data_IF_878192803384
#
_entry.id   IF_878192803384
#
_cell.length_a   1.000
_cell.length_b   1.000
_cell.length_c   1.000
_cell.angle_alpha   90.00
_cell.angle_beta   90.00
_cell.angle_gamma   90.00
#
_symmetry.space_group_name_H-M   'P 1'
#
loop_
_entity.id
_entity.type
_entity.pdbx_description
1 polymer ?
#
# COMPACT_ATOMS: atom_id res chain seq x y z
N UNK A 1 3.40 36.27 3.61
CA UNK A 1 3.17 35.32 2.14
C UNK A 1 2.26 34.16 2.93
N UNK A 2 1.56 33.50 2.31
CA UNK A 2 0.86 32.51 2.67
C UNK A 2 1.86 31.36 2.40
N UNK A 3 2.01 30.31 3.54
CA UNK A 3 2.90 29.04 2.87
C UNK A 3 1.97 27.98 1.69
N UNK A 4 2.48 27.94 0.66
CA UNK A 4 1.84 26.88 -0.06
C UNK A 4 2.16 25.44 -0.16
N UNK A 5 3.65 25.48 0.65
CA UNK A 5 3.77 23.95 0.52
C UNK A 5 5.00 23.81 1.86
N UNK A 6 5.27 23.05 2.30
CA UNK A 6 5.79 22.70 3.42
C UNK A 6 6.34 21.17 3.42
N UNK A 7 7.07 20.62 4.00
CA UNK A 7 7.70 19.26 4.57
C UNK A 7 6.50 18.83 5.56
N UNK A 8 5.81 17.88 5.26
CA UNK A 8 5.10 17.12 5.87
C UNK A 8 5.79 16.84 7.67
N UNK A 9 5.21 17.05 8.85
CA UNK A 9 6.05 16.77 10.01
C UNK A 9 6.05 15.57 10.78
N UNK A 10 5.25 14.43 9.76
CA UNK A 10 5.13 12.99 9.44
C UNK A 10 6.02 12.54 8.79
N UNK A 11 7.20 13.33 8.09
CA UNK A 11 8.41 12.71 7.79
C UNK A 11 9.88 13.58 8.36
N UNK A 12 10.61 12.54 8.39
CA UNK A 12 12.21 13.09 9.18
C UNK A 12 13.10 13.65 8.37
N UNK A 13 14.19 14.14 8.46
CA UNK A 13 15.20 14.40 7.21
C UNK A 13 15.54 13.89 6.65
N UNK A 14 15.38 12.16 6.68
CA UNK A 14 16.07 11.33 5.71
C UNK A 14 15.58 11.49 4.58
N UNK A 15 16.95 11.58 3.38
CA UNK A 15 15.89 11.09 1.85
C UNK A 15 15.34 9.92 1.20
N UNK A 16 14.70 9.92 0.24
CA UNK A 16 13.84 9.06 0.28
C UNK A 16 15.23 7.88 -0.49
N UNK A 17 15.22 6.61 -0.27
CA UNK A 17 16.42 5.71 -0.82
C UNK A 17 15.43 4.91 -2.08
N UNK A 18 14.55 5.43 -2.73
CA UNK A 18 13.53 4.92 -3.61
C UNK A 18 14.21 4.87 -5.02
N UNK A 19 14.16 4.39 -6.11
CA UNK A 19 14.13 4.33 -7.81
C UNK A 19 13.56 5.36 -8.09
N UNK A 20 14.40 6.35 -8.92
CA UNK A 20 13.67 7.27 -9.66
C UNK A 20 12.19 6.91 -10.30
N UNK A 21 11.49 7.52 -10.16
CA UNK A 21 9.69 7.48 -10.54
C UNK A 21 9.57 6.26 -10.06
N UNK A 22 10.02 5.63 -8.90
CA UNK A 22 8.78 5.04 -7.57
C UNK A 22 7.78 5.90 -7.24
N UNK A 23 6.76 5.23 -7.30
CA UNK A 23 6.07 5.70 -6.31
C UNK A 23 5.75 5.65 -4.66
N UNK A 24 6.30 4.86 -4.08
CA UNK A 24 6.49 4.68 -2.64
C UNK A 24 6.61 6.25 -2.00
N UNK A 25 7.72 6.81 -2.83
CA UNK A 25 8.01 8.30 -2.18
C UNK A 25 6.57 9.22 -2.14
N UNK A 26 5.91 9.17 -2.96
CA UNK A 26 4.78 9.78 -3.14
C UNK A 26 3.86 9.35 -1.79
N UNK A 27 3.38 8.09 -2.16
CA UNK A 27 2.56 7.80 -1.47
C UNK A 27 2.98 7.61 0.45
N UNK A 28 4.45 7.74 0.85
CA UNK A 28 5.06 8.18 2.10
C UNK A 28 4.78 9.59 2.28
N UNK A 29 4.91 10.41 1.68
CA UNK A 29 4.16 11.85 1.71
C UNK A 29 3.05 12.10 2.14
N UNK A 30 2.28 11.60 0.99
CA UNK A 30 0.78 11.19 0.86
C UNK A 30 0.47 10.72 2.72
N UNK A 31 0.80 9.76 3.20
CA UNK A 31 0.39 9.30 4.80
C UNK A 31 1.26 10.31 5.60
N UNK A 32 2.21 10.84 5.50
CA UNK A 32 2.33 12.11 6.66
C UNK A 32 1.71 13.28 6.45
N UNK A 33 1.01 13.75 4.83
CA UNK A 33 0.21 14.82 5.29
C UNK A 33 -0.65 14.86 5.64
N UNK A 34 -1.32 13.90 5.40
CA UNK A 34 -2.35 12.70 5.97
C UNK A 34 -2.36 12.86 7.70
N UNK A 35 -1.53 11.98 8.29
CA UNK A 35 -1.01 11.85 9.44
C UNK A 35 -0.97 13.70 10.51
N UNK A 36 -0.43 14.60 9.62
CA UNK A 36 -0.22 16.30 10.21
C UNK A 36 -1.53 16.11 10.12
N UNK A 37 -2.66 16.36 8.92
CA UNK A 37 -3.59 17.02 8.86
C UNK A 37 -4.56 16.48 10.09
N UNK A 38 -4.45 15.36 10.60
CA UNK A 38 -5.18 14.32 11.52
C UNK A 38 -4.48 14.40 12.81
N UNK A 39 -3.64 15.32 13.23
CA UNK A 39 -2.34 15.13 14.13
C UNK A 39 -2.71 13.79 15.10
N UNK A 40 -2.07 13.12 13.98
CA UNK A 40 -1.55 11.82 14.52
C UNK A 40 -0.39 11.35 14.84
N UNK A 41 1.11 12.47 14.60
CA UNK A 41 2.07 11.70 14.55
C UNK A 41 2.74 11.04 15.98
N UNK A 42 2.37 11.59 16.85
CA UNK A 42 2.69 11.43 18.32
C UNK A 42 1.98 10.47 18.83
N UNK A 43 0.78 10.19 18.19
CA UNK A 43 -0.31 8.80 18.72
C UNK A 43 0.06 7.37 17.81
N UNK A 44 1.14 7.40 16.38
CA UNK A 44 0.89 6.82 15.98
C UNK A 44 1.94 5.56 16.02
N UNK A 45 1.82 4.50 15.71
CA UNK A 45 2.23 3.28 15.28
C UNK A 45 2.27 2.47 14.35
N UNK A 46 3.13 2.57 13.05
CA UNK A 46 3.37 2.64 11.60
C UNK A 46 4.19 0.50 11.68
N UNK A 47 3.70 0.06 10.92
CA UNK A 47 4.06 -1.25 10.79
C UNK A 47 4.63 -1.02 9.55
N UNK A 48 6.36 -1.52 9.33
CA UNK A 48 6.78 -1.54 8.12
C UNK A 48 6.55 -3.21 8.14
N UNK A 49 7.03 -3.31 6.25
CA UNK A 49 6.77 -4.72 5.30
C UNK A 49 8.02 -5.22 5.32
N UNK A 50 8.20 -6.10 4.90
CA UNK A 50 9.85 -6.37 3.48
C UNK A 50 9.60 -6.11 2.37
N UNK A 51 10.23 -5.39 2.05
CA UNK A 51 10.34 -5.22 0.85
C UNK A 51 10.92 -4.12 0.49
N UNK A 52 10.59 -3.14 -0.96
CA UNK A 52 11.48 -1.64 -1.07
C UNK A 52 10.78 -1.00 -0.27
N UNK A 53 9.86 -1.06 1.04
CA UNK A 53 9.44 0.03 1.63
C UNK A 53 10.23 -0.33 3.27
N UNK A 54 10.95 -1.43 3.26
CA UNK A 54 11.36 -1.98 5.15
C UNK A 54 11.99 -0.56 5.45
N UNK A 55 12.76 0.32 4.89
CA UNK A 55 13.15 1.14 5.36
C UNK A 55 12.22 2.41 5.64
N UNK A 56 10.99 2.33 5.84
CA UNK A 56 10.09 3.45 5.85
C UNK A 56 10.07 3.60 7.28
N UNK A 57 10.69 3.22 8.45
CA UNK A 57 11.07 3.37 10.23
C UNK A 57 12.45 4.40 9.81
N UNK A 58 12.94 5.00 8.86
CA UNK A 58 14.23 6.13 8.65
C UNK A 58 13.12 7.40 8.18
N UNK A 59 12.24 7.16 7.38
CA UNK A 59 11.59 8.06 6.69
C UNK A 59 10.13 8.53 7.55
N UNK A 60 9.64 8.28 8.37
CA UNK A 60 8.58 8.33 8.92
C UNK A 60 8.97 8.85 10.80
N UNK A 61 8.13 9.95 11.01
CA UNK A 61 8.38 10.41 12.26
C UNK A 61 7.74 10.34 13.49
N UNK A 62 6.86 8.34 13.49
CA UNK A 62 6.04 8.15 14.36
C UNK A 62 6.77 6.74 14.58
N UNK A 63 6.33 6.63 15.52
CA UNK A 63 6.82 4.98 16.05
C UNK A 63 6.69 3.89 15.15
N UNK A 64 7.44 3.40 14.97
CA UNK A 64 7.91 2.08 13.76
C UNK A 64 8.14 0.62 14.50
N UNK A 65 7.73 -0.02 14.19
CA UNK A 65 7.92 -1.86 14.47
C UNK A 65 7.99 -2.50 12.98
N UNK A 66 9.13 -2.98 12.79
CA UNK A 66 9.39 -3.93 11.69
C UNK A 66 8.93 -5.12 11.84
N UNK A 67 7.76 -5.34 10.66
CA UNK A 67 7.51 -7.07 10.45
C UNK A 67 8.06 -8.24 10.02
N UNK A 68 8.29 -9.42 10.03
CA UNK A 68 8.58 -10.28 9.46
C UNK A 68 8.04 -10.59 8.25
N UNK A 69 8.10 -10.95 7.07
CA UNK A 69 7.94 -11.12 6.32
C UNK A 69 6.36 -11.26 5.83
N UNK A 70 5.42 -9.98 5.71
CA UNK A 70 3.90 -11.03 4.95
C UNK A 70 3.34 -10.83 6.36
N UNK A 71 3.80 -10.39 7.75
CA UNK A 71 3.12 -10.14 9.00
C UNK A 71 2.69 -9.27 9.72
N UNK A 72 2.48 -8.36 8.78
CA UNK A 72 2.52 -6.83 9.20
C UNK A 72 1.22 -6.78 9.65
N UNK A 73 0.11 -7.16 9.34
CA UNK A 73 -1.19 -6.99 9.61
C UNK A 73 -1.68 -8.30 10.92
N UNK A 74 -1.00 -9.05 10.95
CA UNK A 74 -0.94 -9.78 12.46
C UNK A 74 -0.16 -9.00 13.40
N UNK A 75 1.04 -8.51 12.99
CA UNK A 75 1.90 -7.11 14.41
C UNK A 75 0.66 -6.41 14.65
N UNK A 76 0.23 -5.05 13.35
CA UNK A 76 -0.55 -4.27 13.74
C UNK A 76 -1.80 -4.72 14.52
N UNK A 77 -2.32 -5.91 14.26
CA UNK A 77 -3.28 -6.44 15.20
C UNK A 77 -3.00 -6.54 16.55
N UNK A 78 -1.96 -7.07 17.15
CA UNK A 78 -1.32 -7.58 18.18
C UNK A 78 -0.96 -5.88 18.91
N UNK A 79 -0.48 -4.61 18.37
CA UNK A 79 -0.01 -3.54 19.02
C UNK A 79 -1.40 -3.00 18.90
N UNK A 80 -2.51 -3.25 17.82
CA UNK A 80 -3.87 -2.26 18.45
C UNK A 80 -4.49 -3.08 19.65
N UNK A 81 -4.76 -4.09 19.86
CA UNK A 81 -5.00 -4.57 20.92
C UNK A 81 -4.59 -4.60 22.07
N UNK A 82 -3.12 -4.26 22.63
CA UNK A 82 -2.53 -3.76 23.49
C UNK A 82 -2.24 -2.30 23.87
N UNK A 83 -3.13 -1.96 22.48
CA UNK A 83 -2.48 -0.43 22.72
C UNK A 83 -4.17 0.45 21.96
N UNK A 84 -5.04 0.21 22.49
CA UNK A 84 -6.22 0.53 21.94
C UNK A 84 -6.26 1.95 21.59
N UNK A 85 -5.91 2.83 22.23
CA UNK A 85 -5.37 4.16 22.05
C UNK A 85 -4.88 4.76 20.97
N UNK A 86 -4.25 3.46 20.28
CA UNK A 86 -2.88 4.60 19.45
C UNK A 86 -3.58 4.22 18.56
N UNK A 87 -3.22 5.41 17.36
CA UNK A 87 -3.66 5.40 15.75
C UNK A 87 -2.39 4.05 14.76
N UNK A 88 -2.91 2.85 14.69
CA UNK A 88 -2.02 1.84 13.97
C UNK A 88 -2.20 1.50 12.67
N UNK A 89 -1.19 1.69 11.77
CA UNK A 89 -1.32 1.40 10.39
C UNK A 89 -0.53 0.13 9.74
N UNK A 90 -0.25 -0.44 8.66
CA UNK A 90 0.07 -1.46 8.19
C UNK A 90 0.85 -0.83 6.72
N UNK A 91 2.11 -0.91 6.35
CA UNK A 91 1.99 -0.74 4.69
C UNK A 91 2.86 -1.59 4.10
N UNK A 92 2.59 -2.43 3.15
CA UNK A 92 2.57 -3.65 2.21
C UNK A 92 2.59 -3.51 1.38
N UNK A 93 3.52 -4.51 0.13
CA UNK A 93 3.99 -4.10 -0.87
C UNK A 93 3.13 -5.50 -1.67
N UNK A 94 2.85 -5.95 -2.93
CA UNK A 94 2.03 -7.08 -3.28
C UNK A 94 2.47 -8.35 -3.30
N UNK A 95 3.80 -8.64 -2.89
CA UNK A 95 4.61 -9.61 -2.51
C UNK A 95 4.81 -10.25 -1.67
N UNK A 96 4.67 -8.99 -0.36
CA UNK A 96 4.30 -8.69 1.05
C UNK A 96 3.46 -9.69 1.49
N UNK A 97 2.06 -8.63 0.49
CA UNK A 97 0.32 -9.19 1.38
C UNK A 97 0.25 -9.98 0.96
N UNK A 98 0.34 -10.32 -0.29
CA UNK A 98 -0.57 -10.52 -1.33
C UNK A 98 0.11 -11.88 -1.25
N UNK A 99 1.16 -12.52 -1.07
CA UNK A 99 1.83 -14.08 -1.43
C UNK A 99 1.96 -14.39 -0.12
N UNK A 100 3.16 -13.88 0.88
CA UNK A 100 3.26 -14.47 1.98
C UNK A 100 2.24 -14.45 3.04
N UNK A 101 2.04 -13.32 3.13
CA UNK A 101 1.07 -12.74 4.04
C UNK A 101 -0.38 -12.33 3.84
N UNK A 102 -0.82 -13.94 2.45
CA UNK A 102 -2.11 -13.55 2.29
C UNK A 102 -3.18 -14.31 3.38
N UNK A 103 -3.13 -15.07 4.22
CA UNK A 103 -3.63 -15.71 5.27
C UNK A 103 -3.80 -14.39 6.46
N UNK A 104 -2.38 -13.67 6.56
CA UNK A 104 -2.74 -13.11 7.75
C UNK A 104 -3.78 -11.31 7.46
N UNK A 105 -4.05 -10.94 5.92
CA UNK A 105 -4.28 -10.47 5.55
C UNK A 105 -6.00 -10.52 5.54
N UNK A 106 -6.12 -11.65 5.06
CA UNK A 106 -7.28 -12.32 4.92
C UNK A 106 -8.17 -11.86 6.86
N UNK A 107 -7.45 -12.82 7.32
CA UNK A 107 -8.01 -12.74 8.87
C UNK A 107 -7.92 -11.40 9.84
N UNK A 108 -6.98 -10.43 9.61
CA UNK A 108 -7.20 -9.06 9.94
C UNK A 108 -8.48 -8.52 9.29
N UNK A 109 -8.94 -8.58 7.96
CA UNK A 109 -10.20 -7.99 7.99
C UNK A 109 -11.30 -8.90 7.87
N UNK A 110 -11.31 -10.12 8.25
CA UNK A 110 -12.40 -10.55 8.36
C UNK A 110 -12.84 -10.74 9.57
N UNK A 111 -11.90 -10.60 10.53
CA UNK A 111 -12.26 -10.36 12.35
C UNK A 111 -12.45 -8.74 12.12
N UNK A 112 -12.66 -7.58 10.95
CA UNK A 112 -12.86 -6.40 11.14
C UNK A 112 -11.60 -5.79 12.26
N UNK A 113 -10.61 -5.98 12.32
CA UNK A 113 -9.11 -4.97 13.05
C UNK A 113 -9.31 -3.70 13.01
N UNK A 114 -9.45 -3.13 14.17
CA UNK A 114 -9.29 -1.49 13.82
C UNK A 114 -7.80 -1.33 13.48
N UNK A 115 -7.83 -1.19 12.03
CA UNK A 115 -6.27 -1.05 11.68
C UNK A 115 -6.41 -0.57 10.54
N UNK A 116 -5.47 0.16 9.88
CA UNK A 116 -5.37 0.68 8.15
C UNK A 116 -4.47 0.30 7.70
N UNK A 117 -4.70 -0.17 6.55
CA UNK A 117 -4.12 -0.70 5.77
C UNK A 117 -3.82 -0.05 3.96
N UNK A 118 -2.02 0.12 3.95
CA UNK A 118 -2.02 1.12 2.48
C UNK A 118 -1.20 -0.22 1.79
N UNK A 119 -1.91 -0.52 0.54
CA UNK A 119 -1.46 -1.63 -0.04
C UNK A 119 -0.89 -1.33 -1.70
N UNK A 120 0.63 -1.48 -1.64
CA UNK A 120 1.66 -0.80 -3.13
C UNK A 120 0.94 -2.15 -3.59
N UNK A 121 0.24 -2.28 -5.09
CA UNK A 121 0.58 -3.04 -5.99
C UNK A 121 1.08 -2.57 -6.96
N UNK A 122 2.22 -3.43 -7.36
CA UNK A 122 3.17 -2.85 -8.79
C UNK A 122 3.85 -3.92 -9.54
N UNK A 123 2.66 -4.94 -9.14
CA UNK A 123 3.01 -6.44 -10.42
C UNK A 123 4.06 -6.89 -10.04
N UNK A 124 5.41 -6.77 -9.36
CA UNK A 124 6.53 -7.21 -8.82
C UNK A 124 7.30 -7.50 -7.06
N UNK A 125 7.99 -8.69 -7.38
CA UNK A 125 8.75 -8.20 -5.99
C UNK A 125 10.16 -7.40 -6.94
N UNK A 126 10.05 -5.93 -6.20
CA UNK A 126 11.12 -4.58 -6.50
C UNK A 126 12.32 -5.31 -5.70
N UNK A 127 12.27 -5.67 -4.67
CA UNK A 127 13.54 -5.21 -4.20
C UNK A 127 14.21 -6.66 -4.27
N UNK A 128 13.82 -7.46 -4.67
CA UNK A 128 14.64 -8.78 -4.94
C UNK A 128 15.55 -8.93 -6.40
N UNK A 129 14.67 -8.60 -7.02
CA UNK A 129 15.40 -8.34 -8.35
C UNK A 129 13.79 -8.80 -9.71
N UNK A 130 13.01 -8.15 -9.35
CA UNK A 130 12.11 -8.15 -10.51
C UNK A 130 11.03 -9.87 -10.23
N UNK A 131 10.99 -10.54 -9.76
CA UNK A 131 10.67 -11.77 -9.58
C UNK A 131 8.86 -11.75 -9.89
N UNK A 132 8.18 -12.42 -10.58
CA UNK A 132 6.49 -12.49 -10.58
C UNK A 132 6.13 -12.68 -9.35
N UNK A 133 5.43 -11.56 -9.30
CA UNK A 133 4.22 -11.18 -8.14
C UNK A 133 3.17 -12.33 -8.20
N UNK A 134 2.33 -12.34 -6.87
CA UNK A 134 0.88 -12.57 -6.87
C UNK A 134 0.06 -11.93 -7.79
N UNK A 135 0.54 -10.80 -8.08
CA UNK A 135 -0.52 -9.26 -8.97
C UNK A 135 -0.10 -9.28 -10.48
N UNK A 136 0.94 -9.91 -10.42
CA UNK A 136 1.67 -9.73 -11.75
C UNK A 136 0.70 -9.78 -12.93
N UNK A 137 0.78 -9.16 -14.18
CA UNK A 137 -0.49 -9.35 -15.12
C UNK A 137 0.02 -10.39 -16.02
N UNK A 138 -1.16 -10.84 -16.44
CA UNK A 138 -1.21 -12.14 -17.61
C UNK A 138 -0.09 -11.38 -18.99
N UNK A 139 0.74 -12.08 -19.33
CA UNK A 139 1.82 -12.14 -20.49
C UNK A 139 2.78 -10.99 -19.83
N UNK A 140 2.31 -9.98 -18.55
CA UNK A 140 3.93 -9.22 -18.07
C UNK A 140 5.07 -10.18 -18.16
N UNK A 141 5.56 -10.05 -18.18
CA UNK A 141 7.64 -10.19 -17.86
C UNK A 141 8.27 -10.08 -16.53
N UNK A 142 8.80 -11.25 -15.93
CA UNK A 142 9.42 -10.98 -14.95
C UNK A 142 10.38 -12.20 -14.39
N UNK A 143 11.34 -11.83 -13.78
CA UNK A 143 12.69 -12.67 -13.81
C UNK A 143 11.99 -14.35 -13.75
N UNK A 144 11.08 -14.29 -13.01
CA UNK A 144 10.82 -15.44 -12.90
C UNK A 144 9.87 -16.04 -14.01
N UNK A 145 9.33 -15.50 -15.21
CA UNK A 145 8.46 -15.38 -16.31
C UNK A 145 9.09 -14.63 -17.16
N UNK A 146 10.09 -14.99 -18.20
CA UNK A 146 10.70 -13.82 -18.70
C UNK A 146 9.99 -14.33 -20.21
N UNK A 147 8.93 -15.54 -19.99
CA UNK A 147 7.77 -15.25 -21.51
C UNK A 147 6.85 -14.42 -21.15
N UNK A 148 6.55 -13.99 -19.96
CA UNK A 148 5.15 -13.38 -19.59
C UNK A 148 4.44 -14.62 -18.81
N UNK A 149 3.83 -13.77 -18.18
CA UNK A 149 2.77 -14.88 -16.98
C UNK A 149 1.52 -15.35 -17.67
N UNK A 150 1.96 -16.65 -17.62
CA UNK A 150 0.92 -17.70 -18.32
C UNK A 150 -0.41 -18.46 -17.13
N UNK A 151 -1.31 -18.23 -17.35
CA UNK A 151 -2.27 -19.20 -16.46
C UNK A 151 -2.17 -20.33 -16.24
N UNK A 152 -1.91 -20.96 -17.53
CA UNK A 152 -1.76 -22.50 -17.23
C UNK A 152 -0.43 -22.87 -17.10
N UNK A 153 0.05 -22.36 -16.52
CA UNK A 153 1.18 -22.53 -15.59
C UNK A 153 1.79 -21.50 -14.60
N UNK A 154 1.63 -20.17 -14.56
CA UNK A 154 1.34 -19.75 -13.49
C UNK A 154 0.46 -19.00 -12.28
N UNK A 155 -0.90 -19.31 -13.21
CA UNK A 155 -2.21 -18.87 -12.42
C UNK A 155 -2.78 -17.93 -12.64
N UNK A 156 -3.33 -17.32 -12.29
CA UNK A 156 -4.37 -16.05 -12.38
C UNK A 156 -3.56 -14.59 -11.45
N UNK A 157 -3.70 -13.32 -11.63
CA UNK A 157 -3.49 -12.80 -10.35
C UNK A 157 -4.54 -12.42 -9.56
N UNK A 158 -4.00 -12.35 -8.28
CA UNK A 158 -4.69 -11.88 -7.87
C UNK A 158 -5.41 -10.74 -7.51
N UNK A 159 -7.07 -10.35 -7.08
CA UNK A 159 -7.43 -9.00 -7.12
C UNK A 159 -7.69 -8.67 -5.72
N UNK A 160 -6.80 -8.24 -4.60
CA UNK A 160 -6.70 -8.11 -2.98
C UNK A 160 -8.04 -7.11 -2.86
N UNK A 161 -8.78 -6.72 -2.99
CA UNK A 161 -9.85 -5.48 -3.16
C UNK A 161 -11.09 -6.69 -3.08
N UNK A 162 -11.12 -6.84 -4.19
CA UNK A 162 -12.52 -7.94 -4.52
C UNK A 162 -12.17 -9.17 -3.71
N UNK A 163 -11.02 -9.71 -3.38
CA UNK A 163 -11.04 -11.03 -2.46
C UNK A 163 -11.53 -10.28 -1.08
N UNK A 164 -11.29 -9.37 -0.40
CA UNK A 164 -11.73 -8.92 1.01
C UNK A 164 -13.14 -8.01 0.95
N UNK A 165 -13.64 -7.96 -0.10
CA UNK A 165 -15.29 -7.76 -0.08
C UNK A 165 -15.55 -8.83 -0.37
N UNK A 166 -15.45 -9.83 -0.11
CA UNK A 166 -16.62 -10.88 -0.03
C UNK A 166 -16.24 -10.99 1.61
N UNK A 167 -15.64 -10.87 2.31
CA UNK A 167 -15.41 -10.69 3.48
C UNK A 167 -17.31 -9.55 4.26
N UNK A 168 -17.07 -9.74 5.71
CA UNK A 168 -17.88 -9.10 6.41
C UNK A 168 -17.38 -8.53 7.21
N UNK A 169 -16.04 -8.02 7.22
CA UNK A 169 -15.20 -7.34 8.80
C UNK A 169 -14.82 -6.11 8.15
N UNK A 170 -14.78 -5.51 6.81
CA UNK A 170 -14.12 -4.43 6.02
C UNK A 170 -15.11 -3.39 6.09
N UNK A 171 -15.12 -2.11 6.93
CA UNK A 171 -15.35 -1.27 7.06
C UNK A 171 -15.17 0.12 5.55
N UNK A 172 -13.86 -0.52 4.87
CA UNK A 172 -13.47 0.04 3.62
C UNK A 172 -12.41 -0.05 2.66
N UNK A 173 -12.80 -0.38 2.13
CA UNK A 173 -11.84 -0.82 0.75
C UNK A 173 -11.65 -0.04 -0.61
N UNK A 174 -10.56 0.73 -1.23
CA UNK A 174 -10.60 1.62 -2.39
C UNK A 174 -9.25 0.93 -3.02
N UNK A 175 -9.52 1.11 -4.10
CA UNK A 175 -8.31 0.84 -5.23
C UNK A 175 -8.15 2.60 -5.96
N UNK A 176 -6.93 3.02 -5.52
CA UNK A 176 -6.29 3.83 -6.57
C UNK A 176 -5.33 4.02 -7.42
N UNK A 177 -5.24 5.22 -8.62
CA UNK A 177 -4.04 5.15 -9.22
C UNK A 177 -3.58 6.26 -9.42
N UNK A 178 -2.53 6.85 -8.28
CA UNK A 178 -2.21 8.14 -8.50
C UNK A 178 -0.91 8.73 -9.92
N UNK A 179 -1.58 8.01 -10.64
CA UNK A 179 -0.58 8.37 -11.92
C UNK A 179 -0.96 9.84 -12.93
N UNK A 180 -1.18 10.79 -11.98
CA UNK A 180 -1.64 12.50 -12.09
C UNK A 180 -1.68 13.26 -10.62
N UNK A 181 -1.45 14.76 -11.28
CA UNK A 181 -1.87 15.15 -9.73
C UNK A 181 -3.23 15.15 -9.04
N UNK A 182 -4.47 14.68 -10.02
CA UNK A 182 -5.72 14.41 -9.73
C UNK A 182 -6.15 13.30 -8.88
N UNK A 183 -4.97 12.06 -9.62
CA UNK A 183 -4.86 10.61 -8.85
C UNK A 183 -4.23 10.78 -7.50
N UNK A 184 -3.01 11.28 -7.59
CA UNK A 184 -2.89 11.87 -5.70
C UNK A 184 -3.39 12.67 -5.25
N UNK A 185 -4.25 13.19 -5.32
CA UNK A 185 -5.30 13.92 -4.42
C UNK A 185 -6.58 13.10 -4.04
N UNK A 186 -6.85 12.02 -4.85
CA UNK A 186 -7.52 10.98 -4.52
C UNK A 186 -6.97 9.74 -3.50
N UNK A 187 -5.69 9.38 -4.12
CA UNK A 187 -5.18 8.65 -3.34
C UNK A 187 -5.03 9.79 -1.41
N UNK A 188 -4.57 10.99 -1.62
CA UNK A 188 -4.83 11.21 0.03
C UNK A 188 -5.99 11.62 0.44
N UNK A 189 -7.57 11.33 -0.41
CA UNK A 189 -8.74 11.28 -0.29
C UNK A 189 -8.95 10.20 0.57
N UNK A 190 -8.41 9.35 -0.34
CA UNK A 190 -8.20 7.75 0.68
C UNK A 190 -7.98 7.26 1.71
N UNK A 191 -6.21 7.73 1.48
CA UNK A 191 -5.83 7.27 2.88
C UNK A 191 -6.41 7.90 4.22
N UNK A 192 -6.73 9.42 3.83
CA UNK A 192 -7.80 10.04 5.13
C UNK A 192 -8.72 9.81 5.44
N UNK A 193 -9.92 9.14 4.59
CA UNK A 193 -10.99 8.51 4.87
C UNK A 193 -10.46 6.57 4.74
N UNK A 194 -9.82 6.08 5.25
CA UNK A 194 -9.62 5.01 5.79
C UNK A 194 -8.52 5.31 6.79
N UNK A 195 -7.96 6.75 7.65
CA UNK A 195 -7.74 6.88 8.74
C UNK A 195 -8.71 7.55 9.80
N UNK A 196 -9.48 7.98 9.22
CA UNK A 196 -11.04 8.57 9.78
C UNK A 196 -11.41 7.45 10.29
N UNK A 197 -12.11 6.39 9.18
CA UNK A 197 -12.79 5.32 9.88
C UNK A 197 -12.16 4.62 11.18
N UNK A 198 -10.42 4.52 11.14
CA UNK A 198 -10.16 4.01 12.38
C UNK A 198 -10.14 4.74 13.49
N UNK A 199 -9.90 6.05 13.43
CA UNK A 199 -10.41 6.65 14.15
C UNK A 199 -11.64 6.94 14.80
N UNK A 200 -12.92 6.58 13.73
CA UNK A 200 -14.02 6.16 14.71
C UNK A 200 -14.10 4.87 15.01
N UNK A 201 -13.45 4.20 14.39
CA UNK A 201 -13.38 2.37 15.76
C UNK A 201 -14.60 1.87 14.51
N UNK A 202 -14.46 2.16 12.93
CA UNK A 202 -15.36 1.61 12.21
C UNK A 202 -14.82 -0.20 12.11
N UNK A 203 -13.36 -0.21 12.23
CA UNK A 203 -12.82 -1.33 12.20
C UNK A 203 -11.56 -1.59 10.81
N UNK A 204 -11.40 -2.56 10.11
CA UNK A 204 -10.46 -2.46 9.06
C UNK A 204 -10.94 -1.54 7.75
N UNK A 205 -9.55 -1.09 7.46
CA UNK A 205 -9.75 -0.55 6.33
C UNK A 205 -8.22 -0.48 5.36
N UNK A 206 -8.61 -0.53 3.76
CA UNK A 206 -7.07 -1.03 3.19
C UNK A 206 -7.46 0.00 1.84
N UNK A 207 -6.18 0.77 1.56
CA UNK A 207 -6.20 1.30 0.46
C UNK A 207 -5.14 0.85 -0.76
N UNK A 208 -5.88 0.07 -1.88
CA UNK A 208 -5.04 -0.33 -2.79
C UNK A 208 -4.05 1.06 -3.46
N UNK A 209 -2.80 1.00 -4.05
CA UNK A 209 -2.43 2.13 -4.40
C UNK A 209 -1.85 1.20 -5.60
N UNK A 210 -2.03 1.56 -6.93
CA UNK A 210 -1.23 1.14 -8.66
C UNK A 210 -0.17 1.95 -8.66
N UNK A 211 0.87 1.43 -8.63
CA UNK A 211 2.05 2.03 -8.04
C UNK A 211 3.29 1.42 -9.25
N UNK A 212 4.29 2.14 -9.42
CA UNK A 212 5.12 2.00 -10.91
C UNK A 212 6.48 1.04 -9.96
N UNK A 213 6.97 0.06 -11.19
CA UNK A 213 8.36 -0.27 -10.70
C UNK A 213 9.58 -0.10 -11.59
N UNK A 214 9.53 1.43 -11.93
CA UNK A 214 10.44 1.73 -13.39
C UNK A 214 12.01 0.64 -13.64
N UNK A 215 12.67 0.44 -12.46
CA UNK A 215 13.88 -0.54 -12.97
C UNK A 215 13.10 -1.72 -13.41
N UNK A 216 12.20 -2.39 -12.86
CA UNK A 216 12.41 -3.57 -13.57
C UNK A 216 11.22 -4.02 -14.23
N UNK A 217 10.31 -2.95 -14.51
CA UNK A 217 10.07 -3.06 -15.72
C UNK A 217 10.55 -2.57 -17.25
N UNK A 218 11.68 -1.99 -16.55
CA UNK A 218 12.51 -1.33 -17.64
C UNK A 218 12.05 0.00 -18.43
N UNK A 219 11.02 1.06 -17.91
CA UNK A 219 10.62 1.45 -18.77
C UNK A 219 11.22 3.09 -18.34
N UNK A 220 10.81 3.85 -18.75
CA UNK A 220 10.95 5.79 -17.82
C UNK A 220 10.14 5.58 -17.03
N UNK A 221 10.25 7.04 -16.03
CA UNK A 221 9.18 6.97 -14.95
C UNK A 221 7.94 7.31 -15.43
N UNK A 222 7.97 8.68 -16.82
CA UNK A 222 6.85 8.62 -17.67
C UNK A 222 5.86 7.83 -17.93
N UNK A 223 6.82 6.97 -19.25
CA UNK A 223 6.06 5.64 -19.47
C UNK A 223 4.97 4.51 -18.72
N UNK A 224 6.16 4.46 -17.25
CA UNK A 224 5.62 3.50 -16.35
C UNK A 224 3.89 4.12 -15.70
N UNK A 225 3.83 5.63 -16.61
CA UNK A 225 2.47 6.08 -16.02
C UNK A 225 1.28 5.89 -16.45
N UNK A 226 2.04 5.84 -17.75
CA UNK A 226 1.03 5.44 -19.18
C UNK A 226 0.59 3.58 -18.65
N UNK A 227 1.46 2.91 -18.57
CA UNK A 227 1.36 1.77 -18.66
C UNK A 227 0.74 1.19 -16.94
N UNK A 228 0.41 2.19 -16.07
CA UNK A 228 -0.47 2.02 -14.93
C UNK A 228 -1.89 1.79 -15.66
N UNK A 229 -1.83 3.21 -16.44
CA UNK A 229 -3.62 3.30 -16.66
C UNK A 229 -3.42 2.38 -17.95
N UNK A 230 -2.63 1.85 -18.85
CA UNK A 230 -3.04 1.46 -19.83
C UNK A 230 -3.67 -0.26 -19.67
N UNK A 231 -2.38 -0.70 -18.95
CA UNK A 231 -2.48 -2.16 -18.53
C UNK A 231 -3.24 -2.20 -17.35
N UNK A 232 -2.50 -1.59 -15.74
CA UNK A 232 -2.79 -2.38 -14.63
C UNK A 232 -4.76 -1.86 -14.60
N UNK A 233 -5.35 -0.62 -14.70
CA UNK A 233 -6.62 -0.65 -14.36
C UNK A 233 -7.60 -0.64 -14.95
N UNK A 234 -6.96 -1.71 -16.19
CA UNK A 234 -8.52 -2.46 -16.96
C UNK A 234 -8.14 -4.17 -16.04
N UNK A 235 -7.03 -4.16 -15.45
CA UNK A 235 -7.02 -5.64 -14.30
C UNK A 235 -7.35 -5.14 -12.94
N UNK A 236 -7.19 -4.07 -12.76
CA UNK A 236 -7.55 -3.62 -11.21
C UNK A 236 -8.60 -2.25 -11.62
N UNK A 237 -9.57 -2.62 -11.73
CA UNK A 237 -10.35 -0.91 -11.87
C UNK A 237 -10.04 -0.56 -10.78
N UNK A 238 -9.61 1.02 -10.62
CA UNK A 238 -9.44 2.08 -9.36
C UNK A 238 -10.98 1.82 -9.44
N UNK A 239 -11.43 2.28 -7.35
CA UNK A 239 -12.99 2.32 -7.35
C UNK A 239 -12.75 1.92 -5.44
N UNK A 240 -14.11 2.31 -5.38
CA UNK A 240 -14.50 2.16 -3.75
C UNK A 240 -15.26 0.75 -3.55
N UNK A 241 -14.93 -0.33 -3.05
CA UNK A 241 -15.32 -2.11 -3.05
C UNK A 241 -16.37 -1.90 -1.59
N UNK A 242 -15.84 -1.09 -0.52
CA UNK A 242 -16.83 -1.59 0.57
C UNK A 242 -16.70 0.24 1.20
N UNK A 243 -17.52 0.71 1.39
CA UNK A 243 -17.87 2.07 2.42
C UNK A 243 -18.57 1.94 3.19
N UNK A 244 -18.32 1.70 4.98
CA UNK A 244 -19.77 1.18 5.37
C UNK A 244 -19.97 2.35 6.89
#
# INVERSE_FOLDING_TARGET
>A
MQKVFERPKGLTDVDFGYCAGCMHSIVHRTIAEVMDELDLVDKTIGVCPVGCAVFMYDYMSCDMIEAAHGRAPAVATGVKRVLPDKFVWAYQGDGDLASIGTAEIIHAAARGENISVVFINNTTYGMTGGQMAPTTLIGQRATTCPSGRDPAVNGYPIRVCEMLATLDGPSYLERVAPTSPAGVMKLKKAIKHSFENQIAGKGFSLVEVLCTCPTHWRQSPYDCLKWVDENMTPVYPPGVFVDK
#
